data_IF_494973540718
#
_entry.id   IF_494973540718
#
_cell.length_a   1.000
_cell.length_b   1.000
_cell.length_c   1.000
_cell.angle_alpha   90.00
_cell.angle_beta   90.00
_cell.angle_gamma   90.00
#
_symmetry.space_group_name_H-M   'P 1'
#
loop_
_entity.id
_entity.type
_entity.pdbx_description
1 polymer ?
#
# COMPACT_ATOMS: atom_id res chain seq x y z
N UNK A 1 4.58 -13.54 21.67
CA UNK A 1 3.59 -13.81 21.02
C UNK A 1 2.45 -13.06 20.50
N UNK A 2 2.64 -12.23 21.56
CA UNK A 2 1.10 -10.99 21.45
C UNK A 2 1.59 -10.08 20.55
N UNK A 3 2.95 -9.43 20.91
CA UNK A 3 3.08 -8.23 20.05
C UNK A 3 3.64 -8.43 18.95
N UNK A 4 4.16 -9.73 18.36
CA UNK A 4 3.99 -9.93 16.88
C UNK A 4 2.84 -10.15 16.26
N UNK A 5 1.62 -9.84 16.58
CA UNK A 5 0.23 -10.18 15.70
C UNK A 5 0.13 -8.53 16.62
N UNK A 6 0.67 -8.06 17.18
CA UNK A 6 0.35 -6.48 17.42
C UNK A 6 0.64 -5.29 16.36
N UNK A 7 1.86 -5.68 16.19
CA UNK A 7 2.68 -5.13 14.95
C UNK A 7 2.41 -5.23 13.69
N UNK A 8 1.99 -6.60 13.11
CA UNK A 8 1.22 -6.28 12.17
C UNK A 8 -0.76 -6.19 12.03
N UNK A 9 -0.70 -6.44 12.74
CA UNK A 9 -2.57 -5.64 12.88
C UNK A 9 -2.40 -3.91 12.70
N UNK A 10 -1.42 -3.23 13.56
CA UNK A 10 -0.85 -1.89 12.87
C UNK A 10 -0.55 -1.67 11.86
N UNK A 11 0.52 -2.11 10.93
CA UNK A 11 0.59 -2.18 9.83
C UNK A 11 -0.74 -2.35 8.61
N UNK A 12 -1.41 -3.27 9.34
CA UNK A 12 -2.68 -3.59 8.57
C UNK A 12 -3.33 -2.42 8.57
N UNK A 13 -3.80 -1.72 9.67
CA UNK A 13 -4.66 -0.39 10.05
C UNK A 13 -4.11 0.54 9.60
N UNK A 14 -2.87 1.20 9.44
CA UNK A 14 -2.12 1.78 8.75
C UNK A 14 -2.33 1.47 6.85
N UNK A 15 -2.20 0.76 6.24
CA UNK A 15 -2.62 0.35 5.16
C UNK A 15 -4.09 0.12 4.77
N UNK A 16 -4.84 0.39 5.89
CA UNK A 16 -6.24 -0.16 5.75
C UNK A 16 -6.62 1.71 5.49
N UNK A 17 -5.96 2.54 6.69
CA UNK A 17 -5.96 4.08 6.54
C UNK A 17 -5.77 4.98 4.92
N UNK A 18 -4.17 4.20 4.75
CA UNK A 18 -4.10 4.43 3.16
C UNK A 18 -5.01 4.21 2.14
N UNK A 19 -5.45 2.83 2.16
CA UNK A 19 -6.21 2.61 1.01
C UNK A 19 -7.68 3.45 1.10
N UNK A 20 -8.34 3.69 2.53
CA UNK A 20 -9.71 4.84 2.22
C UNK A 20 -8.94 5.97 1.69
N UNK A 21 -8.11 6.59 2.10
CA UNK A 21 -7.55 7.39 1.32
C UNK A 21 -7.64 7.73 0.29
N UNK A 22 -6.91 6.76 -0.58
CA UNK A 22 -6.76 6.71 -2.24
C UNK A 22 -8.29 6.56 -2.61
N UNK A 23 -9.05 6.04 -1.79
CA UNK A 23 -10.69 6.29 -2.44
C UNK A 23 -11.24 7.98 -2.55
N UNK A 24 -10.58 8.22 -1.60
CA UNK A 24 -11.31 9.67 -1.84
C UNK A 24 -10.33 11.02 -2.56
N UNK A 25 -9.56 10.42 -3.49
CA UNK A 25 -9.03 11.27 -5.19
C UNK A 25 -10.16 11.21 -5.96
N UNK A 26 -10.44 12.86 -6.09
CA UNK A 26 -11.83 12.99 -6.98
C UNK A 26 -11.15 12.04 -7.91
N UNK A 27 -10.37 11.69 -9.16
CA UNK A 27 -10.39 10.57 -9.83
C UNK A 27 -11.33 9.46 -9.59
N UNK A 28 -10.88 8.94 -8.76
CA UNK A 28 -11.02 7.41 -8.15
C UNK A 28 -12.18 6.85 -8.91
N UNK A 29 -13.35 7.55 -8.48
CA UNK A 29 -14.69 6.80 -9.06
C UNK A 29 -14.35 6.66 -10.75
N UNK A 30 -14.13 7.55 -11.36
CA UNK A 30 -13.86 7.70 -12.28
C UNK A 30 -12.93 6.36 -13.15
N UNK A 31 -11.69 6.24 -12.63
CA UNK A 31 -10.71 5.52 -12.56
C UNK A 31 -11.40 3.97 -12.36
N UNK A 32 -11.35 3.79 -11.24
CA UNK A 32 -12.49 2.45 -11.04
C UNK A 32 -13.35 1.55 -11.77
N UNK A 33 -14.26 2.66 -12.63
CA UNK A 33 -15.35 2.40 -13.46
C UNK A 33 -14.26 1.75 -14.37
N UNK A 34 -13.67 2.85 -15.36
CA UNK A 34 -12.23 2.47 -15.87
C UNK A 34 -11.49 1.62 -16.15
N UNK A 35 -11.54 0.99 -14.96
CA UNK A 35 -10.22 -0.05 -14.71
C UNK A 35 -9.27 0.25 -14.68
N UNK A 36 -8.70 1.29 -14.88
CA UNK A 36 -7.65 2.33 -15.85
C UNK A 36 -6.97 3.26 -15.22
N UNK A 37 -5.99 3.98 -14.89
CA UNK A 37 -5.38 5.09 -14.13
C UNK A 37 -4.78 5.06 -13.07
N UNK A 38 -4.01 5.99 -13.41
CA UNK A 38 -2.91 6.20 -12.03
C UNK A 38 -3.57 5.63 -10.82
N UNK A 39 -4.68 6.31 -10.14
CA UNK A 39 -5.39 6.37 -8.69
C UNK A 39 -6.10 4.74 -8.33
N UNK A 40 -6.31 3.65 -9.72
CA UNK A 40 -6.89 3.42 -9.84
C UNK A 40 -5.87 1.71 -9.43
N UNK A 41 -4.59 2.00 -10.36
CA UNK A 41 -3.91 1.09 -9.47
C UNK A 41 -3.11 1.56 -8.80
N UNK A 42 -2.97 2.55 -8.34
CA UNK A 42 -2.03 2.44 -6.85
C UNK A 42 -3.01 2.11 -5.74
N UNK A 43 -3.96 2.25 -5.85
CA UNK A 43 -5.33 1.73 -4.97
C UNK A 43 -5.31 0.26 -5.00
N UNK A 44 -5.47 -0.74 -6.59
CA UNK A 44 -5.57 -1.85 -6.22
C UNK A 44 -4.23 -2.76 -6.12
N UNK A 45 -2.80 -1.97 -5.92
CA UNK A 45 -1.76 -1.98 -5.53
C UNK A 45 -1.45 -2.02 -4.02
N UNK A 46 -1.88 -1.21 -3.12
CA UNK A 46 -2.06 -1.11 -1.60
C UNK A 46 -3.33 -1.66 -1.25
N UNK A 47 -4.23 -2.47 -2.03
CA UNK A 47 -5.31 -3.23 -1.73
C UNK A 47 -5.08 -4.41 -1.58
N UNK A 48 -3.83 -4.95 -2.54
CA UNK A 48 -3.42 -6.30 -2.63
C UNK A 48 -2.41 -6.60 -1.57
N UNK A 49 -1.20 -5.94 -1.27
CA UNK A 49 -0.36 -5.63 -0.24
C UNK A 49 -1.19 -5.71 1.47
N UNK A 50 -2.56 -5.17 1.50
CA UNK A 50 -3.46 -5.63 2.60
C UNK A 50 -3.94 -7.16 2.31
N UNK A 51 -4.45 -7.69 1.63
CA UNK A 51 -4.52 -9.07 1.41
C UNK A 51 -3.01 -9.89 1.75
N UNK A 52 -2.24 -9.59 1.60
CA UNK A 52 -1.04 -10.32 1.69
C UNK A 52 -0.42 -10.59 3.25
N UNK A 53 -0.95 -9.17 4.12
CA UNK A 53 -0.55 -8.61 5.13
C UNK A 53 -1.73 -9.83 6.04
N UNK A 54 -3.10 -9.79 5.67
CA UNK A 54 -4.28 -11.37 6.06
C UNK A 54 -3.63 -12.45 5.88
N UNK A 55 -3.06 -12.89 4.23
CA UNK A 55 -2.32 -14.08 4.37
C UNK A 55 -1.60 -14.16 5.83
N UNK A 56 -0.55 -13.35 5.53
CA UNK A 56 0.49 -13.64 6.85
C UNK A 56 0.27 -13.95 7.96
N UNK A 57 -0.70 -13.33 8.55
CA UNK A 57 -1.00 -13.53 9.70
C UNK A 57 -1.76 -14.73 10.30
N UNK A 58 -2.43 -15.91 9.15
CA UNK A 58 -2.49 -17.10 9.09
C UNK A 58 -1.34 -17.99 9.12
N UNK A 59 -0.11 -17.39 8.39
CA UNK A 59 1.09 -18.07 7.98
C UNK A 59 2.19 -19.14 9.70
N UNK A 60 2.10 -19.72 9.47
CA UNK A 60 2.95 -20.29 10.63
C UNK A 60 4.51 -20.25 10.81
N UNK A 61 4.97 -20.09 11.48
CA UNK A 61 6.51 -19.26 11.24
C UNK A 61 6.98 -20.45 10.35
N UNK A 62 8.14 -20.00 9.92
CA UNK A 62 8.73 -20.53 8.41
C UNK A 62 9.63 -19.69 7.35
N UNK A 63 10.51 -20.14 6.24
CA UNK A 63 11.03 -19.26 5.44
C UNK A 63 9.92 -18.55 4.64
N UNK A 64 8.79 -19.42 3.79
CA UNK A 64 8.07 -18.85 3.12
C UNK A 64 7.11 -17.37 3.80
N UNK A 65 6.77 -17.32 5.33
CA UNK A 65 6.53 -16.13 5.90
C UNK A 65 7.53 -14.96 5.81
N UNK A 66 8.65 -15.36 5.84
CA UNK A 66 9.68 -14.39 6.27
C UNK A 66 9.55 -13.68 4.61
N UNK A 67 9.67 -14.80 3.90
CA UNK A 67 9.53 -13.79 2.30
C UNK A 67 8.37 -13.25 1.73
N UNK A 68 6.92 -13.62 2.38
CA UNK A 68 6.17 -12.39 2.52
C UNK A 68 6.07 -11.65 3.64
N UNK A 69 7.14 -11.66 4.27
CA UNK A 69 6.59 -10.57 5.06
C UNK A 69 8.16 -9.07 4.36
N UNK A 70 9.04 -10.05 3.38
CA UNK A 70 9.68 -8.87 2.82
C UNK A 70 9.49 -8.16 1.37
N UNK A 71 8.17 -9.22 0.86
CA UNK A 71 7.28 -8.58 0.07
C UNK A 71 6.35 -7.39 0.57
N UNK A 72 5.86 -7.58 1.73
CA UNK A 72 4.70 -6.68 2.37
C UNK A 72 5.64 -5.16 2.23
N UNK A 73 6.81 -5.32 3.57
CA UNK A 73 7.98 -4.57 3.17
C UNK A 73 8.35 -3.77 1.71
N UNK A 74 8.97 -4.80 0.80
CA UNK A 74 8.97 -3.98 -0.15
C UNK A 74 8.15 -3.25 -0.72
N UNK A 75 6.80 -4.13 -0.85
CA UNK A 75 5.38 -2.90 -1.77
C UNK A 75 5.08 -2.04 -0.90
N UNK A 76 5.33 -1.79 0.50
CA UNK A 76 5.11 -0.38 1.29
C UNK A 76 5.98 0.18 0.55
N UNK A 77 7.48 0.12 0.91
CA UNK A 77 8.41 1.24 0.64
C UNK A 77 8.22 1.42 -0.90
N UNK A 78 7.99 0.53 -1.77
CA UNK A 78 7.56 0.99 -3.61
C UNK A 78 6.51 1.91 -3.65
N UNK A 79 5.38 1.22 -3.00
CA UNK A 79 4.23 2.47 -2.80
C UNK A 79 4.07 3.99 -2.14
N UNK A 80 4.94 4.42 -1.28
CA UNK A 80 5.64 5.35 -1.20
C UNK A 80 6.51 6.14 -2.29
N UNK A 81 7.57 5.39 -3.00
CA UNK A 81 7.93 5.83 -4.08
C UNK A 81 7.22 6.28 -4.92
N UNK A 82 6.55 6.02 -5.25
CA UNK A 82 4.91 5.87 -6.25
C UNK A 82 4.57 7.03 -6.01
N UNK A 83 4.16 7.02 -4.43
CA UNK A 83 2.98 7.99 -4.50
C UNK A 83 3.78 9.69 -4.38
N UNK A 84 4.76 9.64 -4.39
CA UNK A 84 6.23 10.63 -4.11
C UNK A 84 6.47 10.61 -5.57
N UNK A 85 6.33 10.24 -6.48
CA UNK A 85 6.67 10.53 -8.18
C UNK A 85 6.15 11.25 -8.86
N UNK A 86 7.23 12.64 -8.55
CA UNK A 86 6.75 13.61 -9.65
C UNK A 86 7.34 13.31 -11.07
N UNK A 87 7.81 12.72 -11.19
CA UNK A 87 8.65 12.26 -12.74
C UNK A 87 8.01 12.12 -13.51
N UNK A 88 6.34 11.82 -13.34
CA UNK A 88 5.60 11.63 -14.65
C UNK A 88 5.30 9.94 -14.85
N UNK A 89 6.62 9.35 -14.55
CA UNK A 89 6.80 7.70 -15.21
C UNK A 89 5.45 7.10 -14.46
N UNK A 90 5.20 7.19 -13.50
CA UNK A 90 3.81 6.54 -13.31
C UNK A 90 2.68 6.92 -13.85
N UNK A 91 2.69 8.10 -14.28
CA UNK A 91 1.85 8.75 -15.06
C UNK A 91 1.46 7.80 -16.56
N UNK A 92 3.36 7.96 -16.79
CA UNK A 92 2.88 7.37 -18.06
C UNK A 92 2.39 5.96 -18.85
N UNK A 93 2.81 4.96 -17.34
CA UNK A 93 2.80 3.57 -17.12
C UNK A 93 1.29 3.46 -16.99
N UNK A 94 0.24 4.07 -16.36
CA UNK A 94 -0.85 3.70 -16.03
C UNK A 94 -1.67 4.99 -17.06
N UNK A 95 -1.65 6.01 -18.38
CA UNK A 95 -2.33 6.22 -18.90
C UNK A 95 -2.45 7.52 -18.71
N UNK A 96 -1.94 8.82 -18.09
CA UNK A 96 -2.45 9.97 -18.30
C UNK A 96 -3.66 10.28 -17.34
N UNK A 97 -2.99 9.79 -15.73
CA UNK A 97 -4.28 10.45 -14.57
C UNK A 97 -3.28 11.97 -14.18
N UNK A 98 -4.10 12.66 -14.83
CA UNK A 98 -3.80 14.22 -14.15
C UNK A 98 -4.18 14.52 -12.93
N UNK A 99 -3.31 14.87 -11.86
CA UNK A 99 -3.18 15.60 -10.79
C UNK A 99 -2.11 14.80 -10.09
N UNK A 100 -1.89 15.39 -8.50
CA UNK A 100 -0.67 14.64 -7.82
C UNK A 100 -1.62 14.21 -6.71
N UNK A 101 -0.99 13.32 -6.31
CA UNK A 101 -1.27 12.19 -5.23
C UNK A 101 -1.34 13.84 -3.73
N UNK A 102 -2.62 13.83 -2.96
CA UNK A 102 -2.12 14.86 -1.57
C UNK A 102 -1.42 14.69 -0.88
N UNK A 103 -1.15 15.38 0.04
CA UNK A 103 -0.25 15.25 1.00
C UNK A 103 -0.61 14.10 2.06
N UNK A 104 -1.47 14.14 2.22
CA UNK A 104 -2.69 13.03 3.04
C UNK A 104 -1.95 11.85 2.72
N UNK A 105 -2.59 11.17 1.09
CA UNK A 105 -1.97 10.16 0.58
C UNK A 105 -0.43 9.68 1.18
N UNK A 106 0.52 10.70 0.76
CA UNK A 106 2.00 10.76 1.13
C UNK A 106 2.21 10.43 2.53
N UNK A 107 1.77 11.07 3.60
CA UNK A 107 1.57 10.50 4.92
C UNK A 107 1.39 9.12 4.92
N UNK A 108 0.32 9.20 4.76
CA UNK A 108 -0.55 7.49 5.33
C UNK A 108 0.45 6.44 4.64
N UNK A 109 1.24 6.56 3.38
CA UNK A 109 1.90 5.62 2.78
C UNK A 109 3.26 5.62 3.57
N UNK A 110 3.90 7.01 4.30
CA UNK A 110 4.61 7.10 5.24
C UNK A 110 4.39 6.01 6.35
N UNK A 111 3.12 6.29 6.60
CA UNK A 111 2.90 5.46 7.88
C UNK A 111 2.70 4.00 7.57
N UNK A 112 2.08 3.49 6.63
CA UNK A 112 1.83 2.12 6.51
C UNK A 112 3.53 1.82 5.76
N UNK A 113 4.67 2.20 5.48
CA UNK A 113 5.79 1.72 4.94
C UNK A 113 6.34 1.83 7.09
N UNK A 114 6.45 2.43 7.58
CA UNK A 114 6.93 2.65 8.67
C UNK A 114 6.39 1.36 9.97
N UNK A 115 5.13 1.47 9.37
CA UNK A 115 4.17 -0.14 10.55
C UNK A 115 5.04 -1.16 9.82
N UNK A 116 4.86 -1.71 8.36
CA UNK A 116 5.42 -2.42 7.83
C UNK A 116 7.14 -2.99 8.09
N UNK A 117 7.69 -1.98 8.41
CA UNK A 117 8.77 -2.23 8.71
C UNK A 117 8.92 -2.20 10.35
N UNK A 118 8.65 -2.00 11.30
CA UNK A 118 8.04 -2.37 12.24
C UNK A 118 8.00 -3.69 12.68
N UNK A 119 7.43 -4.17 11.57
CA UNK A 119 6.97 -5.95 12.18
C UNK A 119 8.22 -6.66 12.13
N UNK A 120 8.24 -7.28 12.93
CA UNK A 120 9.52 -8.50 14.02
C UNK A 120 8.60 -9.72 13.99
N UNK A 121 9.46 -10.92 13.78
CA UNK A 121 9.37 -12.46 13.92
C UNK A 121 10.03 -12.55 15.32
#
# INVERSE_FOLDING_TARGET
>A
MPERNATLQAAKADNDALVAEVMQHPLFHRQQNQQHGKVFYMWGFVKNTRRMMENLADMRPGEERDEMLGDIKGRSCFACILFDDQTGKLEMMTGNGGEEFSQAVKEKSRRAQDSAFAVRF
#
